data_IF_196865998965
#
_entry.id   IF_196865998965
#
_cell.length_a   1.000
_cell.length_b   1.000
_cell.length_c   1.000
_cell.angle_alpha   90.00
_cell.angle_beta   90.00
_cell.angle_gamma   90.00
#
_symmetry.space_group_name_H-M   'P 1'
#
loop_
_entity.id
_entity.type
_entity.pdbx_description
1 polymer ?
#
# COMPACT_ATOMS: atom_id res chain seq x y z
N UNK A 1 -31.95 17.02 4.92
CA UNK A 1 -30.89 16.65 3.73
C UNK A 1 -30.01 16.41 4.88
N UNK A 2 -29.62 15.10 5.04
CA UNK A 2 -28.29 14.53 5.58
C UNK A 2 -27.26 14.85 4.88
N UNK A 3 -25.70 15.67 5.54
CA UNK A 3 -24.86 15.88 5.15
C UNK A 3 -24.22 14.51 4.89
N UNK A 4 -23.65 14.05 3.85
CA UNK A 4 -23.05 13.30 3.44
C UNK A 4 -21.60 14.13 4.16
N UNK A 5 -21.12 12.74 4.99
CA UNK A 5 -19.87 12.55 5.33
C UNK A 5 -18.58 13.09 4.59
N UNK A 6 -17.76 13.75 4.92
CA UNK A 6 -16.29 13.90 4.19
C UNK A 6 -15.89 12.23 4.25
N UNK A 7 -15.32 11.69 2.94
CA UNK A 7 -14.39 10.50 2.88
C UNK A 7 -13.01 10.84 2.98
N UNK A 8 -12.45 10.28 3.48
CA UNK A 8 -10.68 10.10 3.28
C UNK A 8 -10.56 9.18 2.86
N UNK A 9 -9.38 9.02 1.81
CA UNK A 9 -8.50 8.27 1.10
C UNK A 9 -7.00 8.43 1.82
N UNK A 10 -6.36 7.58 2.11
CA UNK A 10 -5.27 7.18 2.24
C UNK A 10 -4.19 6.53 1.20
N UNK A 11 -2.96 7.44 0.84
CA UNK A 11 -2.35 6.94 -0.61
C UNK A 11 -1.16 6.68 0.26
N UNK A 12 -0.25 5.53 -0.05
CA UNK A 12 0.73 5.32 0.76
C UNK A 12 1.95 5.30 -0.33
N UNK A 13 3.03 6.10 -0.38
CA UNK A 13 4.04 7.41 -1.03
C UNK A 13 3.31 8.68 -1.91
N UNK A 14 4.09 9.20 -1.68
CA UNK A 14 4.06 10.52 -2.03
C UNK A 14 5.24 11.07 -2.97
N UNK A 15 5.28 10.02 -4.05
CA UNK A 15 6.11 10.36 -5.38
C UNK A 15 5.22 11.30 -6.17
N UNK A 16 6.43 11.34 -7.11
CA UNK A 16 5.84 11.86 -8.49
C UNK A 16 4.67 10.46 -9.32
N UNK A 17 5.00 9.41 -9.38
CA UNK A 17 3.58 8.27 -9.68
C UNK A 17 2.52 8.59 -8.93
N UNK A 18 2.35 8.63 -7.63
CA UNK A 18 1.12 9.01 -6.78
C UNK A 18 0.41 10.30 -7.20
N UNK A 19 1.15 11.19 -7.70
CA UNK A 19 0.18 12.37 -8.37
C UNK A 19 -0.62 12.18 -9.56
N UNK A 20 -0.99 11.40 -9.66
CA UNK A 20 -2.10 11.78 -10.59
C UNK A 20 -3.22 11.06 -9.88
N UNK A 21 -3.17 9.99 -9.09
CA UNK A 21 -3.96 9.32 -8.32
C UNK A 21 -4.86 10.10 -7.57
N UNK A 22 -4.18 11.10 -6.66
CA UNK A 22 -4.00 11.84 -5.69
C UNK A 22 -4.91 13.34 -6.51
N UNK A 23 -4.44 13.51 -7.59
CA UNK A 23 -5.05 14.89 -8.54
C UNK A 23 -7.08 14.19 -8.50
N UNK A 24 -6.82 12.95 -9.22
CA UNK A 24 -7.94 11.97 -9.23
C UNK A 24 -9.25 12.02 -8.23
N UNK A 25 -8.38 11.82 -7.02
CA UNK A 25 -9.31 11.59 -5.97
C UNK A 25 -9.60 13.26 -4.91
N UNK A 26 -9.37 13.81 -4.93
CA UNK A 26 -8.99 15.57 -4.77
C UNK A 26 -10.62 15.70 -5.97
N UNK A 27 -10.23 15.29 -7.29
CA UNK A 27 -11.29 16.02 -8.08
C UNK A 27 -12.30 14.95 -7.58
N UNK A 28 -12.81 13.86 -7.01
CA UNK A 28 -13.81 13.45 -6.67
C UNK A 28 -14.46 13.77 -5.88
N UNK A 29 -13.86 14.92 -4.91
CA UNK A 29 -14.52 15.27 -3.72
C UNK A 29 -13.79 14.74 -2.27
N UNK A 30 -13.13 13.84 -2.57
CA UNK A 30 -12.47 12.82 -1.10
C UNK A 30 -11.27 13.66 -1.09
N UNK A 31 -11.00 13.81 0.57
CA UNK A 31 -9.63 14.36 1.42
C UNK A 31 -9.21 13.60 1.25
N UNK A 32 -7.90 13.88 1.22
CA UNK A 32 -6.38 12.92 0.53
C UNK A 32 -5.41 12.87 1.56
N UNK A 33 -5.13 11.80 2.70
CA UNK A 33 -3.96 11.41 3.30
C UNK A 33 -2.86 10.96 2.47
N UNK A 34 -1.67 11.56 2.58
CA UNK A 34 -0.47 10.73 1.87
C UNK A 34 0.73 10.43 2.77
N UNK A 35 1.16 9.22 2.70
CA UNK A 35 1.99 9.03 3.62
C UNK A 35 3.13 8.68 2.81
N UNK A 36 4.16 9.19 2.95
CA UNK A 36 5.89 9.30 2.74
C UNK A 36 6.88 8.87 3.77
N UNK A 37 8.25 8.84 3.47
CA UNK A 37 9.30 9.36 4.19
C UNK A 37 9.91 10.35 4.11
N UNK A 38 9.54 11.44 2.67
CA UNK A 38 10.09 12.23 2.39
C UNK A 38 8.91 13.15 2.33
N UNK A 39 9.00 14.25 3.50
CA UNK A 39 7.94 15.49 3.49
C UNK A 39 7.39 15.99 2.35
N UNK A 40 8.96 16.76 1.54
CA UNK A 40 9.09 17.49 0.64
C UNK A 40 8.55 16.66 -0.50
N UNK A 41 7.75 15.28 -0.81
CA UNK A 41 8.20 14.76 -2.23
C UNK A 41 6.41 15.48 -3.15
N UNK A 42 6.32 15.51 -3.91
CA UNK A 42 5.59 16.30 -4.81
C UNK A 42 3.85 15.96 -4.35
N UNK A 43 3.45 14.46 -4.03
CA UNK A 43 2.43 14.56 -3.53
C UNK A 43 2.02 14.63 -1.65
N UNK A 44 3.07 14.93 -1.25
CA UNK A 44 2.82 15.00 0.09
C UNK A 44 2.65 16.61 0.38
N UNK A 45 3.32 17.44 -0.51
CA UNK A 45 2.94 19.04 -0.69
C UNK A 45 1.20 18.94 -1.10
N UNK A 46 1.12 18.09 -2.05
CA UNK A 46 -0.40 17.91 -2.72
C UNK A 46 -1.60 17.86 -1.45
N UNK A 47 -0.92 16.93 -0.66
CA UNK A 47 -2.20 16.01 0.45
C UNK A 47 -3.32 17.02 0.74
N UNK A 48 -4.33 16.77 1.48
CA UNK A 48 -4.78 17.72 2.94
C UNK A 48 -4.30 17.03 4.22
N UNK A 49 -3.72 16.18 4.11
CA UNK A 49 -3.05 15.46 5.49
C UNK A 49 -1.95 14.64 5.16
N UNK A 50 -1.08 15.53 5.01
CA UNK A 50 0.68 14.32 5.19
C UNK A 50 1.31 14.00 6.02
N UNK A 51 1.64 12.91 6.12
CA UNK A 51 2.49 11.81 6.94
C UNK A 51 3.26 11.06 6.86
N UNK A 52 4.54 12.19 7.71
CA UNK A 52 5.99 11.47 7.29
C UNK A 52 6.28 10.32 8.15
N UNK A 53 5.70 9.27 7.32
CA UNK A 53 6.95 7.77 7.78
C UNK A 53 6.91 6.99 6.97
N UNK A 54 7.83 6.19 6.77
CA UNK A 54 8.75 5.10 5.50
C UNK A 54 7.42 4.27 5.13
N UNK A 55 6.66 4.24 3.97
CA UNK A 55 6.15 3.26 3.35
C UNK A 55 6.81 1.55 3.47
N UNK A 56 7.66 1.76 3.63
CA UNK A 56 8.33 0.80 4.03
C UNK A 56 8.56 -0.09 5.58
N UNK A 57 8.30 0.82 6.07
CA UNK A 57 8.02 0.40 7.31
C UNK A 57 6.50 0.60 7.92
N UNK A 58 5.83 -0.85 7.47
CA UNK A 58 4.50 -1.71 7.94
C UNK A 58 3.71 -1.27 9.08
N UNK A 59 4.52 -1.63 9.79
CA UNK A 59 4.41 -1.07 11.42
C UNK A 59 3.80 0.33 11.96
N UNK A 60 4.86 1.25 11.61
CA UNK A 60 4.91 2.78 12.11
C UNK A 60 3.91 3.07 10.93
N UNK A 61 3.62 2.72 9.92
CA UNK A 61 2.59 3.34 8.44
C UNK A 61 1.11 2.94 9.08
N UNK A 62 1.17 1.46 9.53
CA UNK A 62 -0.16 0.95 10.48
C UNK A 62 -0.53 1.86 11.44
N UNK A 63 0.25 2.05 12.06
CA UNK A 63 -0.08 2.81 13.57
C UNK A 63 -0.37 3.99 13.47
N UNK A 64 0.12 5.18 12.57
CA UNK A 64 -0.33 6.43 11.77
C UNK A 64 -1.49 6.54 11.09
N UNK A 65 -1.39 5.44 10.42
CA UNK A 65 -3.18 5.40 9.79
C UNK A 65 -4.16 5.26 10.94
N UNK A 66 -3.92 4.21 12.09
CA UNK A 66 -4.87 3.91 13.20
C UNK A 66 -4.97 5.42 14.00
N UNK A 67 -3.86 5.84 14.30
CA UNK A 67 -3.98 7.00 14.59
C UNK A 67 -4.75 8.45 13.93
N UNK A 68 -4.86 8.54 12.71
CA UNK A 68 -5.48 9.46 12.10
C UNK A 68 -6.86 8.92 12.44
N UNK A 69 -7.33 7.68 11.55
CA UNK A 69 -8.62 7.29 11.55
C UNK A 69 -9.03 7.52 13.00
N UNK A 70 -9.04 7.82 14.41
CA UNK A 70 -9.60 7.89 15.70
C UNK A 70 -10.11 9.02 15.33
N UNK A 71 -9.61 10.06 14.34
CA UNK A 71 -10.52 11.81 14.51
C UNK A 71 -10.71 11.88 13.05
N UNK A 72 -10.37 11.20 12.17
CA UNK A 72 -10.98 11.23 10.77
C UNK A 72 -10.75 9.77 9.95
N UNK A 73 -12.09 9.62 10.38
CA UNK A 73 -12.29 8.17 9.72
C UNK A 73 -11.40 8.03 8.37
N UNK A 74 -10.36 6.62 8.00
CA UNK A 74 -10.57 6.43 6.59
C UNK A 74 -11.44 5.76 5.88
N UNK A 75 -11.60 5.82 4.51
CA UNK A 75 -12.57 4.96 4.17
C UNK A 75 -12.01 3.81 3.48
N UNK A 76 -10.82 4.40 2.48
CA UNK A 76 -10.02 3.43 1.70
C UNK A 76 -8.24 3.72 1.86
N UNK A 77 -7.50 2.84 1.53
CA UNK A 77 -6.06 2.84 1.32
C UNK A 77 -5.64 1.95 -0.10
N UNK A 78 -5.05 2.98 -0.67
CA UNK A 78 -4.70 2.80 -1.81
C UNK A 78 -2.90 2.90 -2.08
N UNK A 79 -2.13 2.43 -3.32
CA UNK A 79 -0.99 2.72 -3.90
C UNK A 79 -0.93 2.66 -5.15
N UNK A 80 -0.25 3.46 -5.63
CA UNK A 80 0.33 3.85 -7.48
C UNK A 80 1.66 3.88 -7.26
N UNK A 81 2.06 2.76 -8.25
CA UNK A 81 3.81 2.72 -9.03
C UNK A 81 4.52 2.78 -7.73
N UNK A 82 4.62 1.82 -6.90
CA UNK A 82 5.25 1.67 -5.55
C UNK A 82 4.87 -0.22 -5.06
N UNK A 83 5.85 -0.46 -4.76
CA UNK A 83 6.09 -1.37 -3.95
C UNK A 83 5.51 -2.01 -2.54
N UNK A 84 4.82 -0.77 -2.42
CA UNK A 84 4.08 -0.87 -0.85
C UNK A 84 2.79 -1.73 -0.48
N UNK A 85 2.32 -2.81 -1.79
CA UNK A 85 1.16 -3.95 -1.66
C UNK A 85 0.80 -4.51 0.00
N UNK A 86 1.90 -4.91 0.65
CA UNK A 86 2.16 -5.27 2.21
C UNK A 86 1.74 -4.19 2.60
N UNK A 87 2.24 -3.29 2.77
CA UNK A 87 1.63 -1.76 3.53
C UNK A 87 0.61 -1.57 3.23
N UNK A 88 -0.07 -1.38 2.26
CA UNK A 88 -1.69 -1.45 1.92
C UNK A 88 -2.93 -2.17 2.56
N UNK A 89 -1.94 -3.37 2.43
CA UNK A 89 -3.12 -4.66 2.61
C UNK A 89 -3.14 -4.76 4.41
N UNK A 90 -1.99 -4.48 4.84
CA UNK A 90 -1.88 -4.14 6.57
C UNK A 90 -2.71 -3.37 6.96
N UNK A 91 -2.56 -1.99 6.64
CA UNK A 91 -3.48 -1.27 7.14
C UNK A 91 -4.81 -1.12 6.31
N UNK A 92 -5.16 -1.55 5.68
CA UNK A 92 -6.72 -2.20 4.82
C UNK A 92 -7.08 -3.34 6.22
N UNK A 93 -6.10 -4.19 6.23
CA UNK A 93 -6.82 -5.39 7.23
C UNK A 93 -6.82 -4.81 8.77
N UNK A 94 -6.02 -3.63 9.39
CA UNK A 94 -5.77 -2.75 10.50
C UNK A 94 -6.87 -2.21 10.72
N UNK A 95 -7.56 -1.67 9.74
CA UNK A 95 -8.84 -0.94 9.82
C UNK A 95 -10.40 -0.84 9.82
N UNK A 96 -10.09 -2.61 8.93
CA UNK A 96 -11.34 -3.30 8.50
C UNK A 96 -11.71 -2.77 7.37
N UNK A 97 -10.97 -1.90 6.42
CA UNK A 97 -11.02 -1.42 5.04
C UNK A 97 -11.38 -2.56 3.88
N UNK A 98 -12.05 -2.28 2.61
CA UNK A 98 -11.67 -3.06 1.80
C UNK A 98 -10.17 -3.37 1.00
N UNK A 99 -9.69 -4.49 1.16
CA UNK A 99 -8.58 -4.92 0.58
C UNK A 99 -8.62 -6.22 0.20
N UNK A 100 -6.56 -6.40 0.02
CA UNK A 100 -6.75 -8.14 -0.27
C UNK A 100 -6.30 -8.70 0.70
N UNK A 101 -6.12 -9.90 1.88
CA UNK A 101 -5.40 -10.07 2.94
C UNK A 101 -3.54 -9.95 2.57
N UNK A 102 -3.36 -9.57 3.78
CA UNK A 102 -1.91 -9.53 3.98
C UNK A 102 -0.83 -10.51 3.29
N UNK A 103 -1.32 -12.28 3.45
CA UNK A 103 -0.75 -13.09 2.82
C UNK A 103 -0.84 -12.94 1.55
N UNK A 104 -2.12 -12.65 0.80
CA UNK A 104 -2.11 -12.32 -0.21
C UNK A 104 -1.28 -11.27 -1.26
N UNK A 105 -0.85 -10.29 -0.17
CA UNK A 105 -0.13 -9.28 -0.82
C UNK A 105 1.49 -9.76 -0.86
N UNK A 106 1.35 -9.95 0.25
CA UNK A 106 3.16 -10.68 0.27
C UNK A 106 3.64 -12.18 -0.63
N UNK A 107 2.85 -12.55 -0.77
CA UNK A 107 2.78 -13.53 -1.77
C UNK A 107 2.78 -12.86 -3.54
N UNK A 108 2.01 -11.83 -3.80
CA UNK A 108 2.37 -11.21 -4.69
C UNK A 108 3.50 -10.35 -5.43
N UNK A 109 4.09 -9.91 -4.17
CA UNK A 109 5.32 -9.35 -3.99
C UNK A 109 6.46 -10.39 -3.61
N UNK A 110 6.83 -11.39 -3.09
CA UNK A 110 7.19 -12.71 -3.53
C UNK A 110 7.01 -13.79 -4.74
N UNK A 111 8.38 -13.47 -5.36
CA UNK A 111 8.20 -14.20 -6.36
C UNK A 111 8.73 -15.58 -6.35
N UNK A 112 9.42 -15.97 -5.28
CA UNK A 112 9.29 -17.41 -4.67
C UNK A 112 8.14 -18.45 -4.34
N UNK A 113 7.37 -17.13 -3.04
CA UNK A 113 6.16 -17.54 -2.36
C UNK A 113 5.03 -17.46 -3.87
N UNK A 114 5.09 -16.52 -4.38
CA UNK A 114 4.02 -16.47 -5.56
C UNK A 114 3.91 -17.66 -6.55
N UNK A 115 5.53 -18.20 -7.09
CA UNK A 115 5.70 -19.32 -7.97
C UNK A 115 4.76 -20.60 -6.95
N UNK A 116 5.72 -21.18 -5.82
CA UNK A 116 5.23 -22.12 -5.46
C UNK A 116 3.55 -22.30 -5.23
N UNK A 117 3.19 -20.91 -4.78
CA UNK A 117 1.37 -20.68 -4.76
C UNK A 117 0.78 -21.07 -6.16
N UNK A 118 0.81 -20.86 -7.07
CA UNK A 118 0.67 -21.03 -8.66
C UNK A 118 1.09 -22.13 -8.95
N UNK A 119 1.92 -22.79 -8.62
CA UNK A 119 2.20 -24.72 -8.99
C UNK A 119 1.31 -25.29 -8.05
N UNK A 120 1.03 -25.13 -6.88
CA UNK A 120 0.32 -25.94 -5.92
C UNK A 120 -1.00 -25.49 -5.64
N UNK A 121 -1.58 -24.98 -6.69
CA UNK A 121 -3.21 -24.54 -7.31
C UNK A 121 -3.41 -25.20 -9.66
N UNK A 122 -1.82 -25.91 -9.54
CA UNK A 122 -1.92 -26.68 -10.75
C UNK A 122 -1.91 -25.61 -11.70
N UNK A 123 -1.09 -24.33 -11.68
CA UNK A 123 -0.93 -23.38 -12.73
C UNK A 123 0.11 -23.55 -13.33
N UNK A 124 0.72 -23.34 -14.66
CA UNK A 124 1.77 -23.63 -15.34
C UNK A 124 2.29 -22.50 -14.60
N UNK A 125 3.92 -22.71 -14.34
CA UNK A 125 4.88 -21.87 -13.99
C UNK A 125 6.50 -22.04 -14.54
N UNK A 126 7.10 -21.40 -14.97
CA UNK A 126 8.40 -21.76 -15.15
C UNK A 126 9.53 -22.45 -14.37
N UNK A 127 10.52 -23.21 -14.86
CA UNK A 127 11.27 -23.61 -14.10
C UNK A 127 11.58 -22.54 -13.54
N UNK A 128 12.07 -22.83 -12.05
CA UNK A 128 12.79 -22.18 -10.96
C UNK A 128 13.58 -22.48 -9.91
N UNK A 129 13.87 -22.37 -9.37
CA UNK A 129 14.78 -22.55 -7.81
C UNK A 129 15.06 -21.19 -7.34
N UNK A 130 14.89 -21.18 -6.08
CA UNK A 130 15.87 -19.96 -5.28
C UNK A 130 16.98 -19.94 -4.98
N UNK A 131 17.95 -18.90 -5.30
CA UNK A 131 19.16 -18.80 -5.13
C UNK A 131 19.70 -17.73 -3.63
N UNK A 132 20.39 -18.56 -2.77
CA UNK A 132 20.51 -17.86 -1.88
C UNK A 132 22.27 -17.83 -1.40
N UNK A 133 22.92 -18.50 -1.87
CA UNK A 133 24.48 -18.61 -1.77
C UNK A 133 25.20 -18.62 -3.02
N UNK A 134 26.19 -18.65 -3.70
CA UNK A 134 26.60 -18.74 -4.98
C UNK A 134 27.12 -20.06 -5.40
N UNK A 135 26.95 -21.26 -4.36
CA UNK A 135 26.68 -22.39 -4.46
C UNK A 135 25.36 -22.88 -5.52
N UNK A 136 24.76 -21.83 -4.76
CA UNK A 136 23.32 -22.84 -5.34
C UNK A 136 23.12 -22.14 -6.96
N UNK A 137 23.84 -21.11 -7.33
CA UNK A 137 24.00 -20.94 -8.90
C UNK A 137 24.87 -21.93 -9.54
N UNK A 138 25.77 -22.67 -9.17
CA UNK A 138 26.43 -23.49 -9.64
C UNK A 138 25.88 -25.19 -9.37
N UNK A 139 24.56 -25.26 -8.91
CA UNK A 139 23.91 -26.79 -8.66
C UNK A 139 22.53 -26.76 -9.80
#
# INVERSE_FOLDING_TARGET
MTKKRQRHLLVIGGGVFQVPAIKVAKSMGLKVVVTDYNGDAEGMMMADYPIEVSTRNINLTVNAAKQFHVSCPLDGVMTVGTDASQTVAAVANALNLPGIPFEVAERSTDKIKMRRRLHEMGIAVPHFRPVWTIDDLNA
#
